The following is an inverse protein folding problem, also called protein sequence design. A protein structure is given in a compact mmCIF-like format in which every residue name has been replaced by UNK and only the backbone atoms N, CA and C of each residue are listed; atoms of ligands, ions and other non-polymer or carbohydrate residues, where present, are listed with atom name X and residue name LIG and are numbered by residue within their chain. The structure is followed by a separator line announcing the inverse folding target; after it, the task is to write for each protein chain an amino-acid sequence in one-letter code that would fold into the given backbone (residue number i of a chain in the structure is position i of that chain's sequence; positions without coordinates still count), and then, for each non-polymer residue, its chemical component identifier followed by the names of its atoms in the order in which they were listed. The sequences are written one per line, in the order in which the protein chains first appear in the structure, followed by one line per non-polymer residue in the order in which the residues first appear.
data_IF_634971707003
#
_entry.id   IF_634971707003
#
_cell.length_a   1.000
_cell.length_b   1.000
_cell.length_c   1.000
_cell.angle_alpha   90.00
_cell.angle_beta   90.00
_cell.angle_gamma   90.00
#
_symmetry.space_group_name_H-M   'P 1'
#
loop_
_entity.id
_entity.type
_entity.pdbx_description
1 polymer ?
#
# COMPACT_ATOMS: atom_id res chain seq x y z
N UNK A 1 -48.89 41.78 3.95
CA UNK A 1 -48.25 41.42 4.97
C UNK A 1 -46.83 40.84 4.79
N UNK A 2 -45.83 42.01 5.00
CA UNK A 2 -44.68 42.34 5.43
C UNK A 2 -43.94 41.20 5.98
N UNK A 3 -42.90 40.69 5.43
CA UNK A 3 -41.31 40.72 6.72
C UNK A 3 -40.40 40.43 5.71
N UNK A 4 -39.59 41.49 5.97
CA UNK A 4 -37.88 41.36 5.15
C UNK A 4 -37.32 40.86 6.63
N UNK A 5 -36.35 39.98 6.24
CA UNK A 5 -34.52 40.27 6.62
C UNK A 5 -33.60 39.85 5.45
N UNK A 6 -33.65 41.14 5.03
CA UNK A 6 -31.80 41.41 4.63
C UNK A 6 -31.14 41.64 5.78
N UNK A 7 -29.90 41.09 5.33
CA UNK A 7 -28.64 41.13 6.69
C UNK A 7 -27.20 41.87 5.62
N UNK A 8 -26.74 43.37 6.11
CA UNK A 8 -26.29 43.94 5.45
C UNK A 8 -24.73 43.05 5.46
N UNK A 9 -23.85 43.59 4.14
CA UNK A 9 -22.52 43.63 4.33
C UNK A 9 -21.89 45.11 5.00
N UNK A 10 -21.15 45.03 5.79
CA UNK A 10 -20.75 46.67 6.00
C UNK A 10 -19.05 46.23 7.21
N UNK A 11 -18.13 45.84 6.46
CA UNK A 11 -16.90 46.64 7.67
C UNK A 11 -15.73 47.52 6.70
N UNK A 12 -15.58 48.27 6.99
CA UNK A 12 -14.95 49.28 6.02
C UNK A 12 -13.61 49.30 7.18
N UNK A 13 -12.52 50.02 6.08
CA UNK A 13 -11.28 50.33 6.14
C UNK A 13 -10.88 50.43 7.51
N UNK A 14 -9.43 50.02 7.41
CA UNK A 14 -8.28 50.87 7.76
C UNK A 14 -6.78 50.89 6.77
N UNK A 15 -6.76 51.81 5.88
CA UNK A 15 -5.33 52.01 5.50
C UNK A 15 -4.48 52.18 6.58
N UNK A 16 -3.60 51.43 6.07
CA UNK A 16 -1.65 51.98 6.83
C UNK A 16 -0.70 51.95 5.42
N UNK A 17 0.07 53.11 5.18
CA UNK A 17 0.59 53.37 4.00
C UNK A 17 1.92 52.18 4.54
N UNK A 18 2.50 51.71 3.06
CA UNK A 18 3.63 50.97 2.75
C UNK A 18 4.21 52.45 2.54
N UNK A 19 5.96 52.51 4.03
CA UNK A 19 6.84 53.55 3.89
C UNK A 19 8.03 52.93 3.65
N UNK A 20 8.66 52.85 2.38
CA UNK A 20 9.81 52.96 1.55
C UNK A 20 10.93 53.48 2.62
N UNK A 21 12.18 52.97 3.10
CA UNK A 21 13.44 53.86 2.74
C UNK A 21 14.06 52.70 2.97
N UNK A 22 15.62 52.95 2.03
CA UNK A 22 16.35 51.52 1.84
C UNK A 22 17.22 51.88 3.18
N UNK A 23 17.90 50.79 3.54
CA UNK A 23 19.19 51.00 4.43
C UNK A 23 20.38 50.27 3.81
N UNK A 24 21.53 50.73 3.55
CA UNK A 24 22.57 50.64 2.76
C UNK A 24 23.99 50.74 3.58
N UNK A 25 24.84 49.48 3.79
CA UNK A 25 26.27 49.61 3.85
C UNK A 25 26.77 49.82 5.17
N UNK A 26 27.63 49.20 5.86
CA UNK A 26 28.65 49.14 5.88
C UNK A 26 29.34 47.70 5.73
N UNK A 27 30.43 47.36 5.14
CA UNK A 27 31.84 46.04 5.47
C UNK A 27 32.72 46.98 6.19
N UNK A 28 33.20 46.06 7.33
CA UNK A 28 34.68 46.72 7.46
C UNK A 28 35.31 45.84 6.69
N UNK A 29 36.48 46.49 5.80
CA UNK A 29 37.40 45.96 5.39
C UNK A 29 38.66 45.67 6.20
N UNK A 30 40.00 45.46 5.57
CA UNK A 30 41.39 45.49 6.14
C UNK A 30 41.72 44.80 7.58
N UNK A 31 43.04 43.85 7.60
CA UNK A 31 44.35 43.96 6.37
C UNK A 31 45.29 42.85 6.67
N UNK A 32 45.55 41.78 6.19
CA UNK A 32 47.00 41.38 5.84
C UNK A 32 47.57 41.33 7.14
N UNK A 33 48.58 39.67 6.44
CA UNK A 33 49.96 39.24 6.66
C UNK A 33 50.14 38.43 6.40
N UNK A 34 50.56 38.07 4.80
CA UNK A 34 51.64 37.73 4.26
C UNK A 34 52.03 36.64 4.46
N UNK A 35 52.10 35.21 3.39
CA UNK A 35 53.15 34.64 2.69
C UNK A 35 54.59 34.36 3.38
N UNK A 36 54.42 33.25 4.15
CA UNK A 36 55.67 32.37 4.43
C UNK A 36 55.80 31.00 5.26
N UNK A 37 55.01 30.26 4.36
CA UNK A 37 55.36 28.60 5.37
C UNK A 37 54.42 27.64 4.04
N UNK A 38 55.62 27.67 2.98
CA UNK A 38 55.19 26.77 1.89
C UNK A 38 56.87 26.23 1.50
N UNK A 39 57.87 26.58 2.51
CA UNK A 39 59.16 25.92 2.21
C UNK A 39 59.69 25.26 3.19
N UNK A 40 59.44 25.05 4.58
CA UNK A 40 59.72 23.95 5.52
C UNK A 40 58.92 22.49 5.86
N UNK A 41 58.62 22.00 4.94
CA UNK A 41 57.73 20.41 5.04
C UNK A 41 58.46 19.95 4.18
N UNK A 42 58.94 20.21 3.26
CA UNK A 42 59.85 19.53 2.32
C UNK A 42 60.97 18.84 2.37
N UNK A 43 61.71 19.27 3.82
CA UNK A 43 63.41 18.36 3.85
C UNK A 43 63.22 17.67 4.79
N UNK A 44 62.48 17.44 6.17
CA UNK A 44 62.63 16.73 7.01
C UNK A 44 61.94 14.61 6.74
N UNK A 45 61.48 14.49 5.19
CA UNK A 45 61.44 13.27 4.48
C UNK A 45 62.03 12.93 3.46
N UNK A 46 63.60 13.18 4.21
CA UNK A 46 64.66 11.91 4.03
C UNK A 46 65.54 11.63 4.66
N UNK A 47 65.35 11.32 5.74
CA UNK A 47 66.49 10.63 6.34
C UNK A 47 66.00 9.24 7.09
N UNK A 48 65.27 8.63 6.74
CA UNK A 48 64.88 7.28 6.99
C UNK A 48 64.91 6.21 6.13
N UNK A 49 65.87 5.87 5.18
CA UNK A 49 66.39 4.94 4.03
C UNK A 49 66.96 4.09 4.59
N UNK A 50 66.93 2.94 5.48
CA UNK A 50 67.89 1.76 5.87
C UNK A 50 67.00 0.62 5.05
N UNK A 51 67.57 -0.08 4.38
CA UNK A 51 66.76 -1.49 3.45
C UNK A 51 66.76 -2.63 5.07
N UNK A 52 65.42 -2.92 5.46
CA UNK A 52 65.15 -4.18 6.25
C UNK A 52 64.60 -5.16 5.08
N UNK A 53 65.69 -6.06 4.79
CA UNK A 53 65.47 -7.52 3.90
C UNK A 53 64.49 -7.75 4.24
N UNK A 54 62.77 -7.90 4.03
CA UNK A 54 61.75 -9.13 4.35
C UNK A 54 61.97 -9.78 3.50
N UNK A 55 62.55 -11.64 3.28
CA UNK A 55 62.07 -12.53 2.45
C UNK A 55 60.78 -12.41 2.61
N UNK A 56 60.25 -12.29 1.41
CA UNK A 56 58.47 -12.52 0.99
C UNK A 56 58.51 -14.21 0.55
N UNK A 57 58.21 -14.96 1.37
CA UNK A 57 57.82 -15.83 1.17
C UNK A 57 56.33 -16.09 0.11
N UNK A 58 56.70 -16.91 -0.99
CA UNK A 58 56.07 -17.11 -2.20
C UNK A 58 54.53 -17.65 -1.65
N UNK A 59 53.25 -16.84 -1.54
CA UNK A 59 51.69 -17.55 -1.12
C UNK A 59 51.68 -17.46 -2.54
N UNK A 60 51.07 -18.84 -3.03
CA UNK A 60 50.51 -18.52 -4.39
C UNK A 60 48.97 -17.82 -4.57
N UNK A 61 49.49 -17.47 -5.91
CA UNK A 61 47.90 -16.93 -6.22
C UNK A 61 47.28 -18.21 -6.23
N UNK A 62 45.96 -17.53 -5.05
CA UNK A 62 44.51 -17.50 -5.27
C UNK A 62 44.19 -16.85 -6.19
N UNK A 63 43.80 -17.33 -7.53
CA UNK A 63 42.99 -16.87 -8.23
C UNK A 63 41.72 -16.56 -7.47
N UNK A 64 41.39 -15.13 -6.94
CA UNK A 64 39.96 -14.92 -6.69
C UNK A 64 39.17 -15.05 -7.52
N UNK A 65 37.64 -16.22 -7.41
CA UNK A 65 36.89 -15.59 -8.60
C UNK A 65 36.69 -14.58 -9.13
N UNK A 66 36.74 -14.31 -10.08
CA UNK A 66 35.77 -13.12 -10.94
C UNK A 66 35.02 -13.16 -10.55
N UNK A 67 34.05 -12.57 -9.99
CA UNK A 67 32.79 -11.90 -9.53
C UNK A 67 31.78 -12.13 -10.82
N UNK A 68 31.59 -12.80 -11.63
CA UNK A 68 31.23 -12.67 -13.01
C UNK A 68 30.19 -10.63 -12.36
N UNK A 69 30.64 -10.07 -13.14
CA UNK A 69 29.92 -8.85 -12.60
C UNK A 69 28.01 -8.86 -13.45
N UNK A 70 27.34 -9.35 -11.90
CA UNK A 70 25.72 -9.43 -12.63
C UNK A 70 25.38 -8.46 -13.58
N UNK A 71 25.07 -9.35 -14.64
CA UNK A 71 24.89 -8.01 -15.52
C UNK A 71 23.61 -7.44 -15.14
N UNK A 72 23.70 -6.12 -14.70
CA UNK A 72 22.50 -4.97 -14.50
C UNK A 72 21.35 -5.25 -15.64
N UNK A 73 20.35 -6.77 -14.82
CA UNK A 73 19.79 -7.09 -15.77
C UNK A 73 18.50 -6.12 -15.62
N UNK A 74 18.58 -4.80 -16.38
CA UNK A 74 17.25 -3.78 -16.71
C UNK A 74 15.58 -4.38 -17.24
N UNK A 75 14.73 -4.14 -17.02
CA UNK A 75 13.56 -4.21 -17.72
C UNK A 75 12.93 -2.91 -18.39
N UNK A 76 11.90 -3.16 -19.06
CA UNK A 76 11.31 -1.91 -19.49
C UNK A 76 9.61 -1.92 -19.23
N UNK A 77 9.32 -0.74 -18.87
CA UNK A 77 7.91 -0.63 -18.35
C UNK A 77 6.87 -0.21 -19.92
N UNK A 78 5.74 -0.46 -20.11
CA UNK A 78 5.16 -1.47 -19.12
C UNK A 78 5.13 -3.14 -18.96
N UNK A 79 5.90 -3.90 -18.16
CA UNK A 79 6.09 -5.65 -17.97
C UNK A 79 4.46 -5.87 -18.15
N UNK A 80 3.47 -5.76 -17.86
CA UNK A 80 2.28 -6.08 -18.45
C UNK A 80 1.55 -5.03 -18.83
N UNK A 81 1.27 -5.06 -20.70
CA UNK A 81 0.86 -4.26 -21.62
C UNK A 81 -0.68 -3.57 -21.46
N UNK A 82 -1.19 -5.04 -20.58
CA UNK A 82 -3.07 -4.01 -20.60
C UNK A 82 -3.14 -3.81 -19.09
N UNK A 83 -4.00 -3.47 -19.01
CA UNK A 83 -4.84 -2.78 -17.93
C UNK A 83 -5.19 -3.80 -16.30
N UNK A 84 -4.10 -3.69 -15.39
CA UNK A 84 -3.77 -4.49 -14.20
C UNK A 84 -3.71 -3.83 -12.64
N UNK A 85 -4.93 -3.26 -12.78
CA UNK A 85 -4.68 -2.36 -11.54
C UNK A 85 -5.15 -3.17 -10.41
N UNK A 86 -4.53 -2.42 -9.20
CA UNK A 86 -4.07 -3.42 -7.39
C UNK A 86 -3.85 -4.79 -7.79
N UNK A 87 -2.54 -5.17 -8.45
CA UNK A 87 -2.06 -6.45 -8.13
C UNK A 87 -1.71 -6.97 -6.97
N UNK A 88 -2.58 -8.27 -6.84
CA UNK A 88 -1.98 -9.10 -5.67
C UNK A 88 -1.15 -10.11 -6.45
N UNK A 89 0.32 -10.31 -5.77
CA UNK A 89 1.00 -11.29 -6.11
C UNK A 89 1.19 -12.31 -5.33
N UNK A 90 1.64 -13.74 -5.85
CA UNK A 90 2.23 -14.99 -4.72
C UNK A 90 3.28 -15.50 -5.69
N UNK A 91 3.99 -15.92 -4.62
CA UNK A 91 5.34 -16.90 -5.11
C UNK A 91 4.36 -18.92 -5.26
N UNK A 92 4.06 -19.61 -6.02
CA UNK A 92 3.36 -20.09 -5.81
C UNK A 92 4.34 -21.73 -5.89
N UNK A 93 3.55 -23.04 -5.43
CA UNK A 93 4.37 -23.74 -5.13
C UNK A 93 4.56 -24.94 -6.51
N UNK A 94 4.41 -24.51 -7.26
CA UNK A 94 4.87 -24.89 -8.74
C UNK A 94 5.75 -23.91 -9.22
N UNK A 95 6.92 -22.97 -8.85
CA UNK A 95 7.72 -22.18 -8.47
C UNK A 95 7.76 -21.27 -9.74
N UNK A 96 6.49 -20.45 -9.72
CA UNK A 96 5.86 -19.25 -10.51
C UNK A 96 5.47 -18.73 -9.83
N UNK A 97 5.75 -16.93 -10.21
CA UNK A 97 4.73 -15.93 -9.66
C UNK A 97 3.46 -16.05 -10.84
N UNK A 98 2.39 -15.60 -9.53
CA UNK A 98 0.95 -15.65 -9.96
C UNK A 98 0.85 -13.91 -9.87
N UNK A 99 -0.21 -13.09 -10.62
CA UNK A 99 -0.38 -11.94 -10.62
C UNK A 99 -2.34 -12.22 -10.73
N UNK A 100 -3.06 -11.65 -9.90
CA UNK A 100 -4.11 -11.54 -9.93
C UNK A 100 -4.60 -9.95 -9.84
N UNK A 101 -5.30 -9.23 -10.92
CA UNK A 101 -5.32 -8.07 -10.65
C UNK A 101 -7.29 -7.66 -10.49
N UNK A 102 -7.47 -6.59 -10.52
CA UNK A 102 -8.54 -5.94 -10.48
C UNK A 102 -9.38 -6.13 -11.69
N UNK A 103 -10.78 -6.63 -12.03
CA UNK A 103 -11.31 -6.62 -13.19
C UNK A 103 -11.73 -5.14 -13.99
N UNK A 104 -11.27 -5.24 -15.23
CA UNK A 104 -11.10 -3.77 -15.92
C UNK A 104 -11.72 -4.12 -17.32
N UNK A 105 -11.73 -3.40 -18.63
CA UNK A 105 -12.00 -3.06 -19.66
C UNK A 105 -10.54 -3.55 -19.98
N UNK A 106 -9.83 -4.08 -21.11
CA UNK A 106 -8.34 -4.48 -21.77
C UNK A 106 -9.12 -3.12 -23.13
N UNK A 107 -7.73 -3.12 -23.72
CA UNK A 107 -7.90 -2.65 -25.02
C UNK A 107 -8.15 -3.76 -25.88
N UNK A 108 -9.34 -3.29 -26.82
CA UNK A 108 -10.31 -4.11 -27.48
C UNK A 108 -11.49 -4.01 -26.82
N UNK A 109 -11.65 -3.49 -25.87
CA UNK A 109 -13.24 -3.53 -24.97
C UNK A 109 -13.85 -5.10 -24.29
N UNK A 110 -12.94 -5.99 -24.34
CA UNK A 110 -13.43 -6.93 -23.39
C UNK A 110 -13.13 -6.43 -21.75
N UNK A 111 -14.50 -6.98 -21.20
CA UNK A 111 -14.19 -6.88 -20.10
C UNK A 111 -13.66 -8.26 -19.40
N UNK A 112 -12.41 -8.53 -18.73
CA UNK A 112 -11.72 -9.12 -17.78
C UNK A 112 -12.17 -9.32 -16.56
N UNK A 113 -13.01 -10.65 -15.95
CA UNK A 113 -12.75 -10.80 -14.30
C UNK A 113 -11.78 -11.63 -13.11
N UNK A 114 -11.13 -10.46 -12.77
CA UNK A 114 -9.78 -10.58 -12.07
C UNK A 114 -8.89 -11.96 -12.74
N UNK A 115 -8.22 -11.03 -13.61
CA UNK A 115 -7.49 -11.43 -14.89
C UNK A 115 -5.85 -11.78 -14.38
N UNK A 116 -5.63 -13.11 -14.33
CA UNK A 116 -4.66 -14.05 -13.54
C UNK A 116 -3.25 -14.37 -14.67
N UNK A 117 -1.90 -13.62 -14.61
CA UNK A 117 -0.93 -13.55 -15.25
C UNK A 117 0.15 -14.66 -14.17
N UNK A 118 1.11 -15.42 -14.96
CA UNK A 118 1.98 -15.70 -14.65
C UNK A 118 3.75 -15.36 -15.11
N UNK A 119 4.39 -15.10 -14.33
CA UNK A 119 5.93 -15.28 -14.60
C UNK A 119 7.05 -16.03 -14.06
N UNK A 120 7.79 -16.32 -14.54
CA UNK A 120 9.22 -16.91 -13.52
C UNK A 120 10.33 -15.80 -13.18
N UNK A 121 9.90 -14.47 -13.60
CA UNK A 121 11.07 -13.91 -13.90
C UNK A 121 10.37 -12.19 -13.14
N UNK A 122 9.09 -12.35 -12.53
CA UNK A 122 9.02 -11.22 -12.31
C UNK A 122 8.35 -9.79 -13.42
N UNK A 123 9.57 -10.20 -14.57
CA UNK A 123 9.36 -9.51 -15.71
C UNK A 123 8.42 -9.41 -17.30
N UNK A 124 8.83 -10.73 -17.28
CA UNK A 124 7.67 -11.44 -18.31
C UNK A 124 6.47 -12.21 -18.47
N UNK A 125 5.31 -11.71 -18.50
CA UNK A 125 4.20 -11.99 -18.03
C UNK A 125 3.24 -12.45 -18.84
N UNK A 126 2.76 -13.85 -19.19
CA UNK A 126 1.51 -14.49 -19.33
C UNK A 126 0.28 -14.44 -19.17
N UNK A 127 -0.58 -14.31 -19.83
CA UNK A 127 -2.06 -13.67 -19.09
C UNK A 127 -2.52 -15.38 -19.40
N UNK A 128 -3.14 -16.41 -18.20
CA UNK A 128 -3.35 -17.34 -18.07
C UNK A 128 -4.91 -17.81 -18.39
N UNK A 129 -5.75 -16.70 -17.75
CA UNK A 129 -7.46 -16.49 -17.89
C UNK A 129 -7.47 -16.02 -16.73
N UNK A 130 -9.17 -15.51 -17.12
CA UNK A 130 -9.72 -14.73 -16.09
C UNK A 130 -10.53 -15.82 -14.58
N UNK A 131 -10.42 -15.30 -13.51
CA UNK A 131 -10.19 -15.66 -12.41
C UNK A 131 -12.18 -16.76 -12.26
N UNK A 132 -12.87 -15.90 -12.78
CA UNK A 132 -14.46 -16.41 -13.09
C UNK A 132 -15.10 -16.23 -13.99
N UNK A 133 -15.79 -17.33 -14.80
CA UNK A 133 -16.40 -16.78 -15.89
C UNK A 133 -17.66 -16.22 -15.91
N UNK A 134 -17.96 -16.01 -14.54
CA UNK A 134 -19.22 -15.03 -13.94
C UNK A 134 -18.97 -14.38 -12.90
N UNK A 135 -19.90 -13.49 -12.69
CA UNK A 135 -19.94 -12.99 -11.03
C UNK A 135 -20.34 -14.22 -10.19
N UNK A 136 -20.39 -13.84 -8.69
CA UNK A 136 -20.88 -14.93 -7.72
C UNK A 136 -22.33 -14.52 -7.86
N UNK A 137 -23.41 -15.09 -7.35
CA UNK A 137 -24.38 -14.93 -6.93
C UNK A 137 -25.01 -13.83 -6.52
N UNK A 138 -24.20 -13.80 -5.10
CA UNK A 138 -24.73 -12.42 -3.98
C UNK A 138 -24.26 -11.06 -4.87
N UNK A 139 -23.28 -11.33 -6.02
CA UNK A 139 -22.79 -9.87 -6.64
C UNK A 139 -23.82 -9.08 -7.54
N UNK A 140 -23.55 -8.17 -7.39
CA UNK A 140 -24.46 -7.27 -8.82
C UNK A 140 -24.42 -7.16 -9.32
N UNK A 141 -25.07 -7.68 -10.74
CA UNK A 141 -24.58 -7.89 -11.82
C UNK A 141 -23.66 -6.51 -12.69
N UNK A 142 -23.83 -5.69 -12.20
CA UNK A 142 -23.48 -4.34 -12.78
C UNK A 142 -21.63 -4.05 -11.68
N UNK A 143 -21.95 -4.74 -10.88
CA UNK A 143 -20.45 -4.44 -9.87
C UNK A 143 -19.52 -4.61 -10.32
N UNK A 144 -17.91 -4.03 -9.89
CA UNK A 144 -16.51 -4.71 -10.10
C UNK A 144 -16.35 -5.61 -9.43
N UNK A 145 -15.42 -6.26 -9.68
CA UNK A 145 -14.47 -7.47 -8.59
C UNK A 145 -13.10 -6.59 -8.62
N UNK A 146 -12.70 -6.44 -7.75
CA UNK A 146 -11.12 -5.52 -7.35
C UNK A 146 -10.54 -5.83 -6.42
N UNK A 147 -8.94 -5.07 -6.02
CA UNK A 147 -7.92 -5.24 -5.71
C UNK A 147 -8.08 -6.97 -4.55
N UNK A 148 -7.96 -7.91 -5.01
CA UNK A 148 -7.72 -9.32 -4.81
C UNK A 148 -6.51 -9.60 -3.69
N UNK A 149 -6.55 -10.41 -3.15
CA UNK A 149 -5.49 -10.22 -2.17
C UNK A 149 -5.07 -12.45 -2.53
N UNK A 150 -4.09 -12.69 -2.20
CA UNK A 150 -3.72 -14.51 -2.47
C UNK A 150 -2.70 -14.95 -1.60
N UNK A 151 -3.05 -15.64 -0.91
CA UNK A 151 -2.81 -16.65 0.28
C UNK A 151 -3.21 -18.36 0.13
N UNK A 152 -1.98 -19.00 0.91
CA UNK A 152 -1.61 -20.33 0.63
C UNK A 152 -2.02 -20.93 1.82
N UNK A 153 -3.14 -21.31 1.83
CA UNK A 153 -2.70 -22.22 3.83
C UNK A 153 -3.68 -23.56 3.53
N UNK A 154 -3.64 -24.15 4.47
CA UNK A 154 -4.80 -25.52 4.52
C UNK A 154 -4.85 -26.23 2.93
N UNK A 155 -3.35 -26.40 2.09
CA UNK A 155 -3.38 -26.93 0.75
C UNK A 155 -4.08 -26.16 0.10
N UNK A 156 -4.54 -25.19 0.13
CA UNK A 156 -5.45 -24.87 -1.10
C UNK A 156 -4.74 -23.04 -0.99
N UNK A 157 -5.12 -22.93 -2.26
CA UNK A 157 -5.19 -21.01 -2.42
C UNK A 157 -6.63 -20.32 -2.19
N UNK A 158 -6.58 -19.21 -1.54
CA UNK A 158 -7.79 -18.40 -0.98
C UNK A 158 -6.63 -16.96 -1.74
N UNK A 159 -8.20 -16.54 -2.48
CA UNK A 159 -8.36 -15.31 -3.15
C UNK A 159 -9.94 -14.25 -2.36
N UNK A 160 -9.01 -13.14 -1.53
CA UNK A 160 -10.52 -12.89 -0.79
C UNK A 160 -9.99 -10.92 -2.08
N UNK A 161 -11.40 -10.60 -2.40
CA UNK A 161 -11.70 -9.99 -3.47
C UNK A 161 -12.58 -9.55 -2.70
N UNK A 162 -12.56 -7.37 -3.59
CA UNK A 162 -13.91 -7.11 -3.39
C UNK A 162 -14.80 -7.01 -4.16
N UNK A 163 -16.25 -7.16 -3.83
CA UNK A 163 -17.11 -6.56 -4.88
C UNK A 163 -17.68 -5.12 -4.57
N UNK A 164 -17.72 -4.57 -5.86
CA UNK A 164 -18.18 -2.85 -5.17
C UNK A 164 -19.74 -2.89 -5.07
N UNK A 165 -20.34 -3.57 -5.36
CA UNK A 165 -22.04 -3.86 -4.91
C UNK A 165 -22.57 -5.23 -4.70
N UNK A 166 -23.59 -5.25 -3.86
CA UNK A 166 -24.31 -6.62 -3.69
C UNK A 166 -25.71 -6.58 -4.35
N UNK A 167 -26.45 -7.77 -4.56
CA UNK A 167 -27.79 -7.63 -4.33
C UNK A 167 -27.69 -7.65 -2.87
N UNK A 168 -29.26 -6.93 -2.88
CA UNK A 168 -30.24 -6.84 -1.55
C UNK A 168 -29.43 -8.45 -0.76
N UNK A 169 -29.15 -8.11 0.86
CA UNK A 169 -28.54 -9.55 1.18
C UNK A 169 -29.67 -9.35 2.86
N UNK A 170 -31.06 -10.04 2.84
CA UNK A 170 -31.97 -9.58 4.16
C UNK A 170 -31.22 -10.17 4.85
N UNK A 171 -30.03 -11.39 5.17
CA UNK A 171 -29.19 -11.53 6.36
C UNK A 171 -28.55 -10.41 7.16
N UNK A 172 -28.03 -10.08 6.65
CA UNK A 172 -26.80 -8.79 6.79
C UNK A 172 -27.66 -7.25 6.97
N UNK A 173 -28.84 -7.32 6.49
CA UNK A 173 -30.01 -5.91 7.23
C UNK A 173 -29.29 -5.10 5.52
N UNK A 174 -29.28 -5.68 4.61
CA UNK A 174 -28.18 -4.91 4.00
C UNK A 174 -29.27 -4.64 2.18
N UNK A 175 -29.43 -3.82 1.81
CA UNK A 175 -30.27 -3.74 0.56
C UNK A 175 -29.30 -3.43 -0.82
N UNK A 176 -27.70 -3.36 -0.49
CA UNK A 176 -26.46 -3.25 -1.26
C UNK A 176 -25.58 -3.10 -0.76
N UNK A 177 -24.75 -2.27 -1.34
CA UNK A 177 -23.29 -1.84 -0.74
C UNK A 177 -21.89 -2.63 -1.34
N UNK A 178 -20.27 -2.11 -0.88
CA UNK A 178 -19.71 -3.12 -1.12
C UNK A 178 -19.14 -4.22 -0.09
N UNK A 179 -18.86 -4.84 -0.19
CA UNK A 179 -18.62 -6.09 0.53
C UNK A 179 -16.65 -7.14 -0.01
N UNK A 180 -16.39 -7.62 0.92
CA UNK A 180 -15.62 -8.72 0.92
C UNK A 180 -15.73 -10.17 0.26
N UNK A 181 -15.47 -10.61 -0.73
CA UNK A 181 -15.54 -12.01 -0.77
C UNK A 181 -14.25 -12.73 -0.48
N UNK A 182 -14.45 -14.54 -0.90
CA UNK A 182 -13.16 -15.24 -0.98
C UNK A 182 -13.66 -16.32 -1.72
N UNK A 183 -12.71 -16.54 -2.34
CA UNK A 183 -12.65 -18.00 -3.34
C UNK A 183 -11.39 -18.43 -3.35
N UNK A 184 -11.83 -20.34 -3.18
CA UNK A 184 -10.26 -21.18 -3.12
C UNK A 184 -10.49 -21.66 -4.81
N UNK A 185 -9.16 -22.03 -4.51
CA UNK A 185 -8.60 -22.84 -5.66
C UNK A 185 -7.27 -23.63 -5.56
N UNK A 186 -7.20 -25.29 -6.16
CA UNK A 186 -6.02 -25.86 -5.78
C UNK A 186 -4.64 -25.34 -6.19
N UNK A 187 -4.84 -24.59 -7.31
CA UNK A 187 -3.99 -24.01 -8.16
C UNK A 187 -4.10 -22.57 -8.44
N UNK A 188 -2.86 -21.28 -8.35
CA UNK A 188 -3.26 -19.98 -8.03
C UNK A 188 -4.02 -20.08 -10.23
N UNK A 189 -4.09 -20.98 -10.51
CA UNK A 189 -4.33 -20.58 -12.14
C UNK A 189 -5.57 -20.89 -12.01
N UNK A 190 -6.33 -21.58 -11.21
CA UNK A 190 -7.70 -22.07 -10.73
C UNK A 190 -8.01 -23.07 -11.38
N UNK A 191 -9.11 -23.39 -11.46
CA UNK A 191 -10.24 -22.50 -11.53
C UNK A 191 -10.80 -22.17 -10.04
N UNK A 192 -11.33 -20.74 -9.90
CA UNK A 192 -11.39 -20.04 -8.30
C UNK A 192 -13.01 -20.82 -7.94
N UNK A 193 -13.47 -21.08 -7.27
CA UNK A 193 -14.77 -21.19 -6.35
C UNK A 193 -14.96 -19.95 -5.58
N UNK A 194 -15.91 -19.13 -5.40
CA UNK A 194 -16.19 -18.79 -4.46
C UNK A 194 -17.16 -19.48 -3.10
N UNK A 195 -16.17 -18.77 -1.94
CA UNK A 195 -16.36 -19.56 -1.09
C UNK A 195 -18.23 -19.76 -0.56
N UNK A 196 -18.73 -19.05 -1.35
CA UNK A 196 -20.33 -18.69 -0.16
C UNK A 196 -20.57 -18.57 0.84
N UNK A 197 -21.65 -19.66 1.06
CA UNK A 197 -21.71 -20.09 2.39
C UNK A 197 -20.57 -20.72 3.40
N UNK A 198 -19.77 -21.27 3.10
CA UNK A 198 -18.27 -21.26 3.76
C UNK A 198 -17.78 -20.42 4.36
N UNK A 199 -17.81 -19.01 3.79
CA UNK A 199 -17.65 -18.09 4.40
C UNK A 199 -18.40 -17.06 5.43
N UNK A 200 -19.57 -17.70 5.91
CA UNK A 200 -20.74 -17.42 6.70
C UNK A 200 -21.95 -16.76 5.85
N UNK A 201 -22.29 -17.26 5.17
CA UNK A 201 -23.59 -17.22 4.09
C UNK A 201 -24.56 -18.08 5.02
N UNK A 202 -25.50 -17.58 4.56
CA UNK A 202 -26.72 -18.43 4.52
C UNK A 202 -28.29 -17.34 4.26
N UNK A 203 -28.93 -17.20 3.47
CA UNK A 203 -29.52 -18.30 2.67
C UNK A 203 -29.13 -19.09 0.96
N UNK A 204 -27.57 -18.70 1.01
CA UNK A 204 -26.96 -19.88 -0.22
C UNK A 204 -25.30 -20.18 -0.41
N UNK A 205 -25.16 -18.28 -0.11
CA UNK A 205 -23.84 -17.93 -0.68
C UNK A 205 -23.64 -16.75 -0.14
N UNK A 206 -23.00 -16.40 0.43
CA UNK A 206 -22.62 -14.83 0.88
C UNK A 206 -21.52 -14.15 1.30
N UNK A 207 -20.70 -12.76 1.44
CA UNK A 207 -19.43 -12.63 1.36
C UNK A 207 -19.00 -12.97 2.69
N UNK A 208 -17.62 -12.49 2.86
CA UNK A 208 -16.93 -13.04 3.78
C UNK A 208 -17.15 -11.84 4.95
N UNK A 209 -17.27 -10.79 4.51
CA UNK A 209 -17.45 -9.43 5.21
C UNK A 209 -18.44 -8.15 4.38
N UNK A 210 -19.69 -8.24 4.85
CA UNK A 210 -20.58 -8.32 4.54
C UNK A 210 -20.89 -6.54 4.32
N UNK A 211 -21.58 -5.76 3.53
CA UNK A 211 -21.79 -4.21 3.55
C UNK A 211 -21.80 -3.90 5.03
N UNK A 212 -21.04 -2.49 5.58
CA UNK A 212 -21.20 -2.03 6.94
C UNK A 212 -21.41 -0.70 6.67
N UNK A 213 -22.47 -1.27 7.73
CA UNK A 213 -23.42 0.35 8.25
C UNK A 213 -22.85 1.32 8.42
N UNK A 214 -23.26 2.62 7.82
CA UNK A 214 -22.04 3.98 8.17
C UNK A 214 -23.16 4.40 9.49
N UNK A 215 -22.26 5.07 10.13
CA UNK A 215 -22.98 5.71 11.54
C UNK A 215 -22.81 7.34 11.29
N UNK A 216 -22.59 7.73 10.04
CA UNK A 216 -22.61 9.68 10.61
C UNK A 216 -23.96 10.07 9.98
N UNK A 217 -24.75 9.35 9.35
CA UNK A 217 -26.30 9.94 8.99
C UNK A 217 -26.97 8.92 9.18
N UNK A 218 -28.40 9.22 9.04
CA UNK A 218 -29.35 8.19 9.21
C UNK A 218 -29.99 7.80 8.14
N UNK A 219 -29.34 7.76 7.07
CA UNK A 219 -29.58 7.11 5.29
C UNK A 219 -29.42 5.56 5.78
N UNK A 220 -30.38 4.53 5.89
CA UNK A 220 -30.75 3.21 5.89
C UNK A 220 -29.74 2.54 4.99
N UNK A 221 -29.46 3.26 3.69
CA UNK A 221 -28.20 2.69 2.94
C UNK A 221 -27.21 3.27 2.84
N UNK A 222 -27.38 3.86 3.81
CA UNK A 222 -25.62 4.51 3.39
C UNK A 222 -24.53 3.47 4.54
N UNK A 223 -23.60 2.95 3.78
CA UNK A 223 -22.44 1.72 3.67
C UNK A 223 -21.04 2.66 3.88
N UNK A 224 -19.88 2.02 4.87
CA UNK A 224 -19.02 2.21 4.69
C UNK A 224 -17.93 1.48 3.66
N UNK A 225 -16.89 1.86 3.15
CA UNK A 225 -16.43 1.09 1.62
C UNK A 225 -15.96 0.05 2.43
N UNK A 226 -16.29 -0.95 1.87
CA UNK A 226 -15.69 -2.81 2.10
C UNK A 226 -15.24 -3.13 0.99
N UNK A 227 -13.67 -2.59 1.32
CA UNK A 227 -13.02 -2.50 -0.34
C UNK A 227 -11.55 -2.94 0.15
N UNK A 228 -10.42 -3.69 -0.82
CA UNK A 228 -9.48 -3.86 -0.86
C UNK A 228 -8.72 -4.42 0.38
N UNK A 229 -9.14 -5.94 0.40
CA UNK A 229 -8.64 -6.89 1.29
C UNK A 229 -7.43 -7.01 1.26
N UNK A 230 -6.84 -7.33 2.23
CA UNK A 230 -5.39 -7.77 2.57
C UNK A 230 -5.42 -9.21 3.66
N UNK A 231 -5.09 -10.17 3.60
CA UNK A 231 -4.61 -11.07 4.69
C UNK A 231 -3.45 -11.50 5.33
N UNK A 232 -3.24 -10.87 6.66
CA UNK A 232 -2.17 -11.08 6.81
C UNK A 232 -1.67 -12.20 7.94
N UNK A 233 -0.92 -13.22 7.60
CA UNK A 233 -0.90 -14.63 8.77
C UNK A 233 0.51 -13.82 9.24
N UNK A 234 0.02 -13.46 10.76
CA UNK A 234 1.41 -13.90 11.64
C UNK A 234 2.44 -15.23 12.18
N UNK A 235 3.11 -14.79 12.44
CA UNK A 235 4.18 -16.23 12.88
C UNK A 235 3.51 -16.82 13.75
N UNK A 236 2.26 -16.82 14.50
CA UNK A 236 1.85 -17.81 15.52
C UNK A 236 0.64 -18.04 15.00
N UNK A 237 0.53 -18.29 13.75
CA UNK A 237 -0.45 -18.92 12.64
C UNK A 237 -2.05 -18.20 13.24
N UNK A 238 -2.25 -16.60 13.78
CA UNK A 238 -3.41 -15.85 13.93
C UNK A 238 -3.44 -15.01 12.24
N UNK A 239 -4.23 -15.29 12.26
CA UNK A 239 -4.51 -14.39 10.74
C UNK A 239 -5.54 -13.17 10.87
N UNK A 240 -5.30 -12.23 10.36
CA UNK A 240 -6.02 -11.00 10.40
C UNK A 240 -6.42 -10.39 8.46
N UNK A 241 -7.54 -9.76 8.40
CA UNK A 241 -7.97 -9.23 7.44
C UNK A 241 -8.11 -7.44 7.57
N UNK A 242 -7.22 -7.45 6.93
CA UNK A 242 -6.96 -5.62 6.73
C UNK A 242 -7.97 -5.29 5.40
N UNK A 243 -8.67 -4.21 5.60
CA UNK A 243 -9.54 -3.91 4.55
C UNK A 243 -9.57 -2.51 4.87
N UNK A 244 -10.77 -1.64 3.77
CA UNK A 244 -11.61 -0.82 3.85
C UNK A 244 -10.84 0.39 3.17
N UNK A 245 -11.13 1.77 2.34
CA UNK A 245 -10.82 2.54 1.65
C UNK A 245 -11.62 4.00 1.20
N UNK A 246 -10.55 4.88 2.12
CA UNK A 246 -11.66 5.73 2.28
C UNK A 246 -12.65 5.78 3.45
N UNK A 247 -14.14 6.27 2.77
CA UNK A 247 -15.06 6.40 3.91
C UNK A 247 -15.54 5.03 4.54
N UNK A 248 -14.55 5.47 5.84
CA UNK A 248 -15.00 4.49 6.62
C UNK A 248 -14.10 4.21 7.86
N UNK A 249 -12.24 4.35 6.75
CA UNK A 249 -11.13 4.44 7.16
C UNK A 249 -10.80 2.26 6.70
N UNK A 250 -9.19 2.28 6.72
CA UNK A 250 -8.91 1.11 6.71
C UNK A 250 -9.02 0.35 8.28
N UNK A 251 -9.44 -0.57 8.42
CA UNK A 251 -9.81 -1.44 9.46
C UNK A 251 -8.84 -3.12 9.61
N UNK A 252 -8.72 -3.53 10.55
CA UNK A 252 -8.21 -4.96 10.95
C UNK A 252 -9.17 -5.63 11.38
N UNK A 253 -9.82 -7.01 11.22
CA UNK A 253 -10.39 -7.66 12.50
C UNK A 253 -9.37 -9.01 12.13
N UNK A 254 -9.59 -10.02 13.03
CA UNK A 254 -8.69 -11.30 13.54
C UNK A 254 -9.97 -11.95 12.35
N UNK A 255 -9.15 -13.05 11.96
CA UNK A 255 -9.94 -14.38 11.39
C UNK A 255 -9.74 -15.43 12.09
N UNK A 256 -10.44 -16.20 11.64
CA UNK A 256 -10.61 -17.20 12.29
C UNK A 256 -9.33 -18.71 11.17
N UNK A 257 -9.21 -19.83 12.21
CA UNK A 257 -7.37 -20.48 11.28
C UNK A 257 -8.06 -21.09 9.49
N UNK A 258 -9.54 -21.41 9.63
CA UNK A 258 -10.05 -21.30 8.13
C UNK A 258 -10.15 -20.35 7.30
N UNK A 259 -9.86 -19.05 8.04
CA UNK A 259 -9.63 -18.09 6.78
C UNK A 259 -11.23 -17.85 6.02
N UNK A 260 -11.94 -18.29 6.30
CA UNK A 260 -13.30 -17.90 6.08
C UNK A 260 -14.09 -17.12 6.81
N UNK A 261 -13.57 -17.02 8.18
CA UNK A 261 -14.44 -15.86 9.22
C UNK A 261 -13.77 -14.82 9.52
N UNK A 262 -14.65 -13.84 9.83
CA UNK A 262 -13.46 -12.24 10.36
C UNK A 262 -14.54 -12.71 11.95
N UNK A 263 -13.63 -12.05 12.57
CA UNK A 263 -13.80 -12.52 14.61
C UNK A 263 -13.67 -11.33 15.13
N UNK A 264 -14.99 -10.72 15.25
CA UNK A 264 -15.05 -9.57 16.29
C UNK A 264 -15.34 -8.29 16.04
N UNK A 265 -15.09 -6.97 16.35
CA UNK A 265 -15.40 -5.66 15.94
C UNK A 265 -13.88 -4.93 15.06
N UNK A 266 -14.15 -4.45 13.39
CA UNK A 266 -13.37 -3.64 13.52
C UNK A 266 -12.29 -2.98 14.20
N UNK A 267 -11.71 -2.99 13.72
CA UNK A 267 -9.90 -1.87 14.63
C UNK A 267 -10.16 -0.90 13.40
N UNK A 268 -9.83 -0.29 13.94
CA UNK A 268 -9.83 1.28 12.59
C UNK A 268 -8.42 1.21 12.83
N UNK A 269 -7.61 1.47 11.67
CA UNK A 269 -5.99 1.07 11.76
C UNK A 269 -5.14 2.41 10.95
N UNK A 270 -6.47 3.05 10.17
CA UNK A 270 -6.69 4.50 9.56
C UNK A 270 -7.37 5.18 8.61
N UNK A 271 -7.38 6.48 8.75
CA UNK A 271 -7.80 7.51 8.97
C UNK A 271 -8.89 7.29 7.61
N UNK A 272 -10.19 7.89 8.04
CA UNK A 272 -11.38 7.96 7.36
C UNK A 272 -11.46 8.55 5.45
N UNK A 273 -10.54 9.58 5.57
CA UNK A 273 -10.61 10.21 4.56
C UNK A 273 -9.54 10.52 3.44
N UNK A 274 -8.69 8.98 3.73
CA UNK A 274 -7.02 9.54 3.12
C UNK A 274 -6.71 8.14 2.55
N UNK A 275 -6.72 6.91 2.54
CA UNK A 275 -5.88 5.73 3.02
C UNK A 275 -6.94 4.46 2.11
N UNK A 276 -6.60 3.98 1.08
CA UNK A 276 -6.93 2.54 0.83
C UNK A 276 -5.94 1.69 0.24
N UNK A 277 -6.08 0.29 0.04
CA UNK A 277 -5.09 -0.83 -0.40
C UNK A 277 -4.15 -1.22 0.82
N UNK A 278 -4.61 -1.26 1.69
CA UNK A 278 -3.34 -1.63 2.85
C UNK A 278 -3.11 -3.18 2.41
N UNK A 279 -2.02 -3.08 2.42
CA UNK A 279 -1.16 -4.35 2.24
C UNK A 279 0.00 -4.87 3.77
N UNK A 280 -0.38 -5.49 5.24
CA UNK A 280 0.88 -5.35 6.02
C UNK A 280 1.86 -6.55 5.86
N UNK A 281 2.82 -6.09 6.34
CA UNK A 281 3.87 -7.30 6.33
C UNK A 281 5.09 -7.19 7.76
N UNK A 282 5.16 -8.33 8.06
CA UNK A 282 6.38 -8.29 9.81
C UNK A 282 7.72 -8.31 8.97
N UNK A 283 8.46 -7.78 9.69
CA UNK A 283 9.59 -7.74 9.82
C UNK A 283 10.13 -7.45 11.51
N UNK A 284 11.15 -8.46 11.76
CA UNK A 284 11.95 -8.24 12.87
C UNK A 284 13.38 -7.66 12.90
N UNK A 285 13.11 -6.38 13.66
CA UNK A 285 14.34 -5.33 13.92
C UNK A 285 15.07 -5.93 15.40
N UNK A 286 15.52 -6.54 15.87
CA UNK A 286 16.66 -6.77 17.22
C UNK A 286 16.17 -8.01 17.42
N UNK A 287 15.22 -8.51 17.13
CA UNK A 287 14.62 -9.31 17.54
C UNK A 287 12.71 -9.04 18.28
N UNK A 288 13.07 -7.96 17.90
CA UNK A 288 11.58 -7.18 17.74
C UNK A 288 10.89 -7.12 16.65
N UNK A 289 9.42 -7.81 16.77
CA UNK A 289 8.57 -7.63 15.72
C UNK A 289 7.87 -6.44 15.50
N UNK A 290 8.12 -5.83 14.24
CA UNK A 290 7.18 -5.01 13.96
C UNK A 290 6.61 -5.04 12.31
N UNK A 291 5.35 -4.52 12.32
CA UNK A 291 4.29 -4.55 11.71
C UNK A 291 4.28 -3.02 10.52
N UNK A 292 4.65 -3.34 9.53
CA UNK A 292 4.36 -2.58 8.44
C UNK A 292 3.26 -2.59 7.42
N UNK A 293 2.71 -1.41 7.69
CA UNK A 293 1.06 -1.44 6.76
C UNK A 293 1.34 -0.44 5.77
N UNK A 294 1.93 -1.01 4.53
CA UNK A 294 1.26 0.33 3.25
C UNK A 294 0.29 0.28 2.98
N UNK A 295 0.22 1.58 2.62
CA UNK A 295 -1.28 1.96 2.32
C UNK A 295 -1.18 2.83 1.09
N UNK A 296 -1.77 3.20 -0.10
CA UNK A 296 -2.17 4.12 -0.92
C UNK A 296 -3.11 5.60 -0.52
N UNK A 297 -2.40 6.86 -0.61
CA UNK A 297 -2.83 7.64 -0.37
C UNK A 297 -3.16 9.00 -1.49
N UNK A 298 -4.09 9.54 -1.35
CA UNK A 298 -4.89 10.68 -2.68
C UNK A 298 -5.38 9.90 -3.74
N UNK A 299 -5.50 10.48 -4.91
CA UNK A 299 -6.67 9.93 -6.01
C UNK A 299 -5.97 9.18 -6.96
N UNK A 300 -6.17 7.80 -7.19
CA UNK A 300 -6.16 6.79 -8.07
C UNK A 300 -5.95 7.34 -9.30
N UNK A 301 -7.30 8.02 -9.79
CA UNK A 301 -8.11 7.98 -10.80
C UNK A 301 -8.02 9.12 -11.49
N UNK A 302 -7.03 10.09 -11.42
CA UNK A 302 -7.13 11.34 -12.85
C UNK A 302 -6.23 11.21 -13.64
N UNK A 303 -5.86 9.84 -14.21
CA UNK A 303 -4.86 9.56 -15.20
C UNK A 303 -3.34 9.96 -14.96
N UNK A 304 -2.80 10.87 -15.53
CA UNK A 304 -1.10 11.15 -15.67
C UNK A 304 -1.31 12.34 -14.40
N UNK A 305 -2.52 12.93 -13.56
CA UNK A 305 -2.08 14.07 -12.94
C UNK A 305 -2.70 13.11 -11.57
N UNK A 306 -2.84 12.04 -11.36
CA UNK A 306 -2.54 11.55 -10.26
C UNK A 306 -1.60 11.44 -9.24
N UNK A 307 -2.04 11.46 -7.83
CA UNK A 307 -0.91 12.56 -6.57
C UNK A 307 -0.75 11.10 -5.98
N UNK A 308 -1.35 9.46 -6.75
CA UNK A 308 -0.99 7.82 -6.06
C UNK A 308 -0.08 8.06 -5.18
N UNK A 309 0.42 7.69 -4.04
CA UNK A 309 1.71 7.67 -3.43
C UNK A 309 1.35 6.49 -2.44
N UNK A 310 2.09 5.69 -2.23
CA UNK A 310 2.48 4.60 -1.20
C UNK A 310 2.73 5.27 0.00
N UNK A 311 2.52 5.19 0.91
CA UNK A 311 2.93 5.35 2.70
C UNK A 311 2.87 4.32 3.09
N UNK A 312 4.35 4.04 4.37
CA UNK A 312 4.23 3.33 5.11
C UNK A 312 4.10 3.44 6.28
N UNK A 313 3.78 2.79 7.00
CA UNK A 313 3.33 3.34 8.52
C UNK A 313 4.07 1.74 9.48
N UNK A 314 4.56 2.14 10.75
CA UNK A 314 4.80 0.92 11.65
C UNK A 314 4.26 1.02 13.29
N UNK A 315 3.89 -0.67 13.42
CA UNK A 315 3.50 -0.70 14.82
C UNK A 315 4.37 -2.11 15.43
N UNK A 316 4.12 -2.07 16.59
CA UNK A 316 4.65 -2.85 17.50
C UNK A 316 3.61 -4.59 17.49
N UNK A 317 2.24 -3.93 17.03
CA UNK A 317 1.03 -5.23 17.37
C UNK A 317 0.53 -5.37 15.81
N UNK A 318 0.40 -6.28 15.31
CA UNK A 318 -1.04 -6.15 14.08
C UNK A 318 -2.10 -5.40 14.17
N UNK A 319 -2.69 -5.27 15.62
CA UNK A 319 -3.69 -4.21 15.58
C UNK A 319 -3.40 -2.60 15.34
N UNK A 320 -2.49 -2.53 15.27
CA UNK A 320 -1.81 -0.97 15.33
C UNK A 320 -1.42 -0.48 16.93
N UNK A 321 -1.42 0.61 17.19
CA UNK A 321 -1.62 1.39 16.05
C UNK A 321 -0.54 1.61 15.42
N UNK A 322 -0.82 1.92 14.04
CA UNK A 322 0.27 2.40 12.95
C UNK A 322 0.85 3.55 12.93
N UNK A 323 1.92 3.87 13.26
CA UNK A 323 2.56 5.41 13.27
C UNK A 323 3.80 5.42 12.13
N UNK A 324 3.82 6.82 11.90
CA UNK A 324 3.96 7.24 10.65
C UNK A 324 5.81 7.31 11.40
N UNK A 325 6.73 7.80 10.09
CA UNK A 325 8.42 8.60 10.87
C UNK A 325 8.09 9.63 11.63
N UNK A 326 7.39 10.50 11.45
CA UNK A 326 6.83 11.39 13.23
C UNK A 326 6.48 11.36 14.12
N UNK A 327 5.98 9.63 14.23
CA UNK A 327 5.72 9.58 15.99
C UNK A 327 4.10 9.49 15.26
N UNK A 328 3.18 9.76 14.35
CA UNK A 328 2.23 10.28 14.43
C UNK A 328 1.08 8.96 13.97
N UNK A 329 0.45 8.66 14.16
CA UNK A 329 -0.77 7.63 13.96
C UNK A 329 -1.47 8.01 12.70
N UNK A 330 -1.47 6.66 12.48
CA UNK A 330 -2.41 6.68 10.97
C UNK A 330 -3.99 6.71 10.54
N UNK A 331 -4.57 6.54 11.80
CA UNK A 331 -5.43 6.77 12.29
C UNK A 331 -6.11 8.25 12.75
N UNK A 332 -4.83 9.24 13.08
CA UNK A 332 -5.50 10.61 13.85
C UNK A 332 -4.15 11.30 12.80
N UNK A 333 -4.29 11.25 11.48
CA UNK A 333 -3.22 12.51 10.90
C UNK A 333 -3.22 13.78 10.90
N UNK A 334 -4.64 14.48 11.33
CA UNK A 334 -4.88 15.67 11.96
C UNK A 334 -4.23 16.18 13.46
N UNK A 335 -3.39 14.72 13.64
CA UNK A 335 -2.20 15.70 15.05
C UNK A 335 -0.74 16.19 14.24
N UNK A 336 -0.92 15.74 12.78
CA UNK A 336 0.14 16.28 11.72
C UNK A 336 0.22 17.79 11.64
N UNK A 337 1.99 18.23 12.14
CA UNK A 337 1.51 19.64 11.44
C UNK A 337 0.88 19.73 10.01
N UNK A 338 0.24 20.94 9.93
CA UNK A 338 0.29 21.30 8.42
C UNK A 338 1.34 21.48 7.98
N UNK A 339 1.98 21.07 6.64
CA UNK A 339 2.95 21.37 6.24
C UNK A 339 3.24 22.86 5.85
N UNK A 340 4.22 23.79 6.70
CA UNK A 340 3.78 25.28 6.24
C UNK A 340 4.35 25.84 4.97
N UNK A 341 5.03 24.82 3.97
CA UNK A 341 5.62 25.22 3.12
C UNK A 341 5.81 23.85 1.88
N UNK A 342 5.87 23.59 1.29
CA UNK A 342 6.53 23.02 -0.06
C UNK A 342 7.44 23.58 -0.89
#
# INVERSE_FOLDING_TARGET
MKNDVTVERRWAGRKERHMSKPFSVSRPLLLRRSVYVVIILLVTLLLFLAPTRANATTRGQVTSPSLHAASDSTYTNPIIAQTTPDPAIINALDGYYYVIASSDFWQGGSYHLLPIYRSTDLVHWTFVGDSFSARPAWVASDAGLWAPDLQYYNHKYYMYYTASGTNPLPKYGTNGGSAIGVATADSPAGPWTDAGDAAGGSYQHGPLVPPRSCVFNTDPNCYYWTFDPAEFTDQDGQKYLYYGSYFGGTVVQKMTNDGLHVVGTPIQVGHWDRYEGTYVVRHDVNGHPYYYNFSSSANCCLGPNTAYSVVVNRATSPLGPFIDQNGFPMERPEAQPVPTTR
#
